data_IF_900218882252
#
_entry.id   IF_900218882252
#
_cell.length_a   1.000
_cell.length_b   1.000
_cell.length_c   1.000
_cell.angle_alpha   90.00
_cell.angle_beta   90.00
_cell.angle_gamma   90.00
#
_symmetry.space_group_name_H-M   'P 1'
#
loop_
_entity.id
_entity.type
_entity.pdbx_description
1 polymer ?
#
# COMPACT_ATOMS: atom_id res chain seq x y z
N UNK A 1 9.48 -1.75 -6.91
CA UNK A 1 10.58 -2.48 -7.14
C UNK A 1 11.35 -2.97 -5.29
N UNK A 2 10.00 -3.48 -4.88
CA UNK A 2 10.86 -4.79 -3.79
C UNK A 2 9.82 -5.15 -3.37
N UNK A 3 9.46 -6.80 -3.05
CA UNK A 3 7.89 -7.29 -2.19
C UNK A 3 8.70 -6.62 -1.02
N UNK A 4 7.70 -6.22 -0.03
CA UNK A 4 7.43 -6.03 1.46
C UNK A 4 6.60 -6.98 1.88
N UNK A 5 7.17 -6.71 3.45
CA UNK A 5 6.08 -7.40 4.52
C UNK A 5 4.94 -6.97 4.82
N UNK A 6 3.95 -7.78 4.63
CA UNK A 6 2.35 -7.27 4.96
C UNK A 6 2.47 -7.32 6.32
N UNK A 7 2.44 -6.55 7.50
CA UNK A 7 1.88 -6.90 9.18
C UNK A 7 1.05 -7.34 9.20
N UNK A 8 1.19 -7.95 10.18
CA UNK A 8 -0.03 -8.54 10.96
C UNK A 8 -0.85 -7.74 11.72
N UNK A 9 -2.20 -8.49 12.35
CA UNK A 9 -2.58 -7.77 13.23
C UNK A 9 -1.88 -7.54 15.04
N UNK A 10 -2.38 -6.77 15.45
CA UNK A 10 -1.34 -6.76 16.86
C UNK A 10 0.19 -5.66 16.77
N UNK A 11 0.31 -4.97 15.35
CA UNK A 11 1.07 -4.16 15.11
C UNK A 11 0.24 -3.07 15.08
N UNK A 12 1.20 -1.50 16.18
CA UNK A 12 0.50 -0.75 16.44
C UNK A 12 0.37 0.23 15.28
N UNK A 13 1.21 0.43 14.34
CA UNK A 13 1.15 0.92 12.91
C UNK A 13 -0.14 1.22 12.22
N UNK A 14 -0.95 -0.46 12.57
CA UNK A 14 -2.05 -0.59 11.85
C UNK A 14 -3.68 -0.04 12.32
N UNK A 15 -3.09 0.39 13.66
CA UNK A 15 -4.20 1.37 14.42
C UNK A 15 -4.03 2.69 14.15
N UNK A 16 -2.56 3.35 13.94
CA UNK A 16 -2.63 4.47 14.13
C UNK A 16 -3.32 5.19 13.02
N UNK A 17 -3.73 6.51 13.20
CA UNK A 17 -4.38 7.59 11.85
C UNK A 17 -2.91 8.03 11.14
N UNK A 18 -2.85 7.33 9.89
CA UNK A 18 -1.61 7.96 9.18
C UNK A 18 -1.84 8.96 8.66
N UNK A 19 -0.49 9.87 8.59
CA UNK A 19 -0.90 10.87 8.07
C UNK A 19 -0.53 11.19 6.57
N UNK A 20 -0.92 12.46 6.25
CA UNK A 20 -1.36 13.11 5.15
C UNK A 20 0.26 12.69 4.65
N UNK A 21 -0.10 13.17 2.61
CA UNK A 21 0.72 13.02 2.04
C UNK A 21 1.14 14.71 1.44
N UNK A 22 2.07 14.99 1.80
CA UNK A 22 2.76 16.45 1.75
C UNK A 22 3.32 16.44 0.87
N UNK A 23 4.39 15.83 -0.13
CA UNK A 23 5.17 15.82 -1.66
C UNK A 23 5.05 14.64 -2.09
N UNK A 24 4.89 15.04 -3.60
CA UNK A 24 4.35 14.27 -4.51
C UNK A 24 5.75 13.92 -5.48
N UNK A 25 6.50 13.04 -5.34
CA UNK A 25 8.06 13.16 -5.53
C UNK A 25 8.60 11.35 -5.65
N UNK A 26 9.73 11.41 -6.03
CA UNK A 26 10.08 9.99 -6.63
C UNK A 26 9.85 9.22 -5.17
N UNK A 27 9.99 9.50 -3.96
CA UNK A 27 10.05 8.30 -2.93
C UNK A 27 8.54 8.21 -2.43
N UNK A 28 7.42 8.93 -3.18
CA UNK A 28 5.91 8.84 -3.19
C UNK A 28 5.83 7.56 -4.04
N UNK A 29 6.37 8.06 -5.21
CA UNK A 29 6.43 6.97 -6.47
C UNK A 29 6.94 5.40 -6.16
N UNK A 30 8.22 5.48 -5.84
CA UNK A 30 8.72 4.20 -4.81
C UNK A 30 8.15 3.58 -3.76
N UNK A 31 7.49 4.40 -3.23
CA UNK A 31 6.80 3.61 -2.49
C UNK A 31 5.42 2.99 -3.15
N UNK A 32 4.50 3.81 -3.98
CA UNK A 32 3.50 3.15 -4.76
C UNK A 32 4.03 1.64 -5.72
N UNK A 33 5.13 1.61 -6.23
CA UNK A 33 5.83 0.51 -6.80
C UNK A 33 5.74 -0.35 -5.80
N UNK A 34 6.78 -0.08 -4.78
CA UNK A 34 6.96 -1.61 -3.91
C UNK A 34 5.38 -1.74 -3.56
N UNK A 35 4.10 -1.15 -2.90
CA UNK A 35 2.99 -1.38 -2.50
C UNK A 35 2.72 -1.97 -3.98
N UNK A 36 2.41 -2.34 -4.87
CA UNK A 36 1.88 -2.56 -6.30
C UNK A 36 2.68 -4.17 -6.76
N UNK A 37 3.84 -4.02 -6.43
CA UNK A 37 4.60 -4.98 -6.23
C UNK A 37 4.52 -6.16 -5.21
N UNK A 38 3.80 -5.63 -4.18
CA UNK A 38 3.85 -6.78 -2.82
C UNK A 38 2.04 -6.87 -3.00
N UNK A 39 1.39 -5.90 -3.52
CA UNK A 39 0.09 -6.36 -3.74
C UNK A 39 -0.18 -7.88 -4.66
N UNK A 40 0.75 -7.55 -5.61
CA UNK A 40 0.64 -8.61 -6.71
C UNK A 40 1.55 -9.97 -6.31
N UNK A 41 2.61 -9.80 -5.75
CA UNK A 41 3.09 -11.22 -5.30
C UNK A 41 1.99 -11.99 -4.10
N UNK A 42 1.26 -11.50 -3.23
CA UNK A 42 0.31 -11.67 -2.34
C UNK A 42 -1.20 -11.87 -3.34
N UNK A 43 -1.27 -12.29 -4.08
CA UNK A 43 -2.96 -11.73 -4.63
C UNK A 43 -3.75 -11.09 -4.41
N UNK A 44 -3.37 -10.41 -3.96
CA UNK A 44 -4.47 -9.33 -3.64
C UNK A 44 -5.19 -8.35 -4.40
N UNK A 45 -6.04 -7.71 -3.87
CA UNK A 45 -6.95 -6.95 -4.27
C UNK A 45 -7.01 -5.25 -4.30
N UNK A 46 -5.54 -4.89 -2.89
CA UNK A 46 -5.51 -3.35 -2.59
C UNK A 46 -4.68 -3.70 -1.45
N UNK A 47 -3.65 -2.65 -1.40
CA UNK A 47 -3.28 -2.19 -0.03
C UNK A 47 -2.78 -0.70 0.24
N UNK A 48 -2.54 -1.00 1.22
CA UNK A 48 -2.95 0.69 1.89
C UNK A 48 -1.24 0.32 2.63
N UNK A 49 -0.33 1.97 2.63
CA UNK A 49 0.92 2.24 2.86
C UNK A 49 0.71 1.69 4.56
N UNK A 50 0.34 1.55 5.64
CA UNK A 50 -0.18 0.87 6.91
C UNK A 50 0.75 -0.64 7.00
N UNK A 51 -0.28 -1.15 6.07
CA UNK A 51 0.51 -2.65 6.26
C UNK A 51 1.54 -2.86 5.80
N UNK A 52 2.41 -2.05 5.03
CA UNK A 52 3.80 -2.62 4.80
C UNK A 52 4.94 -1.40 5.83
N UNK A 53 3.75 -0.95 7.10
CA UNK A 53 4.92 -0.12 8.09
C UNK A 53 5.18 1.53 7.34
N UNK A 54 4.37 2.15 6.71
CA UNK A 54 4.85 3.26 6.08
C UNK A 54 3.02 3.69 6.31
N UNK A 55 3.18 4.84 7.84
CA UNK A 55 2.16 5.66 8.04
C UNK A 55 2.21 6.45 7.44
N UNK A 56 1.48 6.83 6.03
CA UNK A 56 0.98 7.65 5.33
C UNK A 56 -0.54 7.33 4.29
N UNK A 57 -1.18 7.89 3.95
CA UNK A 57 -2.02 8.16 3.61
C UNK A 57 -2.40 7.55 2.19
N UNK A 58 -1.77 6.40 1.77
CA UNK A 58 -1.49 5.96 0.42
C UNK A 58 -2.20 4.20 0.19
N UNK A 59 -3.24 4.08 -0.76
CA UNK A 59 -4.06 3.09 -0.65
C UNK A 59 -3.85 2.96 -2.37
N UNK A 60 -3.95 1.41 -2.63
CA UNK A 60 -3.72 0.93 -4.00
C UNK A 60 -4.94 0.10 -4.27
N UNK A 61 -5.34 -0.10 -5.29
CA UNK A 61 -6.56 -1.19 -5.76
C UNK A 61 -5.64 -1.62 -6.86
N UNK A 62 -6.32 -2.98 -7.27
CA UNK A 62 -6.37 -3.43 -8.57
C UNK A 62 -7.45 -4.52 -8.99
N UNK A 63 -8.38 -3.91 -9.37
CA UNK A 63 -9.21 -4.93 -10.21
C UNK A 63 -9.23 -5.37 -11.36
N UNK A 64 -9.31 -6.28 -11.87
CA UNK A 64 -9.47 -6.87 -12.70
C UNK A 64 -10.81 -6.94 -13.65
N UNK A 65 -10.53 -7.05 -14.91
CA UNK A 65 -12.23 -6.50 -16.09
C UNK A 65 -13.57 -7.08 -15.35
N UNK A 66 -14.18 -5.81 -14.96
CA UNK A 66 -15.26 -5.19 -14.22
C UNK A 66 -16.32 -4.99 -15.29
N UNK A 67 -17.47 -6.52 -15.87
CA UNK A 67 -18.40 -5.97 -17.05
C UNK A 67 -18.99 -4.09 -16.90
N UNK A 68 -19.06 -4.17 -15.52
CA UNK A 68 -19.92 -2.45 -15.31
C UNK A 68 -19.15 -1.13 -15.28
N UNK A 69 -17.65 -1.63 -15.40
CA UNK A 69 -16.71 -0.65 -15.32
C UNK A 69 -15.54 -0.76 -17.19
#
# INVERSE_FOLDING_TARGET
>A
MSVRQVLKMGEPVLRQVAAPVERFDAQLEALVRDMIDTMRALNGAGLAAPQIGVSLRVVIFEVADNPRY
#
